data_IF_163625374887
#
_entry.id   IF_163625374887
#
_cell.length_a   1.000
_cell.length_b   1.000
_cell.length_c   1.000
_cell.angle_alpha   90.00
_cell.angle_beta   90.00
_cell.angle_gamma   90.00
#
_symmetry.space_group_name_H-M   'P 1'
#
loop_
_entity.id
_entity.type
_entity.pdbx_description
1 polymer ?
#
# COMPACT_ATOMS: atom_id res chain seq x y z
N UNK A 1 52.18 -33.56 -20.86
CA UNK A 1 51.92 -32.77 -21.22
C UNK A 1 50.59 -31.46 -20.22
N UNK A 2 50.15 -32.23 -18.84
CA UNK A 2 49.90 -31.71 -17.96
C UNK A 2 50.76 -30.77 -16.65
N UNK A 3 51.78 -31.30 -16.52
CA UNK A 3 52.43 -30.33 -15.90
C UNK A 3 52.91 -29.35 -16.20
N UNK A 4 52.86 -28.78 -17.48
CA UNK A 4 53.29 -27.51 -17.70
C UNK A 4 51.99 -26.36 -17.70
N UNK A 5 51.01 -26.61 -17.84
CA UNK A 5 49.69 -26.32 -17.89
C UNK A 5 49.39 -25.54 -16.47
N UNK A 6 49.71 -26.76 -15.15
CA UNK A 6 49.20 -26.38 -13.92
C UNK A 6 50.55 -25.16 -13.77
N UNK A 7 51.82 -25.16 -13.68
CA UNK A 7 52.74 -24.41 -13.80
C UNK A 7 52.69 -22.81 -14.73
N UNK A 8 51.67 -22.79 -15.30
CA UNK A 8 51.09 -21.38 -16.20
C UNK A 8 49.97 -20.65 -15.24
N UNK A 9 48.96 -21.92 -14.86
CA UNK A 9 47.84 -21.43 -14.03
C UNK A 9 48.16 -20.70 -12.62
N UNK A 10 49.67 -21.39 -11.77
CA UNK A 10 49.89 -20.90 -10.93
C UNK A 10 50.67 -19.83 -10.85
N UNK A 11 51.52 -19.67 -12.13
CA UNK A 11 51.92 -17.89 -12.31
C UNK A 11 50.89 -16.91 -11.91
N UNK A 12 49.72 -17.17 -12.90
CA UNK A 12 48.34 -16.04 -12.82
C UNK A 12 48.12 -15.88 -11.70
N UNK A 13 47.90 -17.11 -10.76
CA UNK A 13 47.07 -16.75 -9.36
C UNK A 13 47.73 -16.51 -8.54
N UNK A 14 49.13 -16.03 -8.64
CA UNK A 14 49.70 -15.16 -7.60
C UNK A 14 50.44 -13.68 -8.44
N UNK A 15 49.82 -13.63 -9.61
CA UNK A 15 49.79 -11.90 -9.60
C UNK A 15 48.97 -11.13 -8.55
N UNK A 16 50.07 -9.85 -8.21
CA UNK A 16 49.10 -9.02 -7.29
C UNK A 16 48.31 -8.30 -7.99
N UNK A 17 48.10 -7.86 -9.42
CA UNK A 17 46.73 -7.71 -10.02
C UNK A 17 45.59 -8.20 -9.76
N UNK A 18 45.94 -10.09 -9.98
CA UNK A 18 44.50 -10.61 -9.78
C UNK A 18 44.16 -10.61 -8.60
N UNK A 19 44.69 -10.74 -7.69
CA UNK A 19 44.13 -10.48 -6.12
C UNK A 19 43.54 -9.05 -5.83
N UNK A 20 44.25 -8.11 -6.43
CA UNK A 20 42.95 -6.50 -6.12
C UNK A 20 41.84 -6.47 -7.13
N UNK A 21 41.95 -7.54 -8.54
CA UNK A 21 40.64 -7.68 -9.54
C UNK A 21 39.79 -8.31 -8.54
N UNK A 22 40.02 -9.09 -7.85
CA UNK A 22 39.09 -10.39 -7.57
C UNK A 22 38.65 -9.48 -6.01
N UNK A 23 39.11 -8.73 -5.37
CA UNK A 23 39.29 -8.36 -4.26
C UNK A 23 37.89 -7.41 -5.08
N UNK A 24 38.16 -6.24 -5.58
CA UNK A 24 37.21 -5.28 -6.33
C UNK A 24 35.54 -5.70 -6.96
N UNK A 25 35.76 -7.00 -7.41
CA UNK A 25 34.87 -7.70 -8.21
C UNK A 25 33.81 -7.90 -6.78
N UNK A 26 34.59 -8.80 -5.75
CA UNK A 26 33.42 -8.92 -4.28
C UNK A 26 33.31 -7.75 -3.98
N UNK A 27 33.69 -6.64 -3.92
CA UNK A 27 33.03 -5.35 -3.22
C UNK A 27 31.96 -4.61 -4.20
N UNK A 28 32.21 -4.73 -5.57
CA UNK A 28 31.04 -4.56 -6.36
C UNK A 28 30.02 -5.42 -6.05
N UNK A 29 30.14 -6.23 -6.16
CA UNK A 29 29.52 -8.02 -5.52
C UNK A 29 28.27 -7.18 -4.97
N UNK A 30 28.97 -7.16 -3.16
CA UNK A 30 28.52 -6.85 -2.32
C UNK A 30 27.57 -5.50 -1.86
N UNK A 31 28.67 -3.93 -3.15
CA UNK A 31 28.04 -2.55 -3.23
C UNK A 31 26.07 -3.02 -4.21
N UNK A 32 26.27 -3.62 -5.09
CA UNK A 32 25.09 -4.35 -5.46
C UNK A 32 24.09 -4.73 -5.05
N UNK A 33 24.32 -5.21 -4.33
CA UNK A 33 23.50 -6.40 -3.07
C UNK A 33 22.66 -4.97 -2.28
N UNK A 34 23.78 -3.89 -1.62
CA UNK A 34 22.89 -3.11 -1.10
C UNK A 34 21.66 -1.69 -1.41
N UNK A 35 21.56 -1.85 -3.16
CA UNK A 35 20.89 -0.69 -3.87
C UNK A 35 19.51 -1.37 -4.08
N UNK A 36 18.76 -2.47 -3.91
CA UNK A 36 18.14 -3.36 -4.10
C UNK A 36 16.84 -3.07 -3.18
N UNK A 37 17.23 -2.06 -1.84
CA UNK A 37 15.99 -2.14 -0.70
C UNK A 37 15.83 -0.53 -0.08
N UNK A 38 15.36 -0.05 -1.14
CA UNK A 38 13.85 0.56 -1.02
C UNK A 38 13.14 0.27 -0.92
N UNK A 39 12.57 -0.37 0.73
CA UNK A 39 11.06 -0.89 0.98
C UNK A 39 10.07 0.62 0.41
N UNK A 40 9.53 0.20 -0.65
CA UNK A 40 8.35 0.74 -1.03
C UNK A 40 7.54 1.10 0.12
N UNK A 41 7.09 2.09 0.89
CA UNK A 41 6.50 2.39 1.79
C UNK A 41 4.69 1.00 1.19
N UNK A 42 4.39 0.50 2.51
CA UNK A 42 3.23 -0.35 1.94
C UNK A 42 2.79 0.16 1.09
N UNK A 43 2.46 0.01 -0.40
CA UNK A 43 1.16 0.71 -1.44
C UNK A 43 0.14 0.42 -0.79
N UNK A 44 -0.44 1.21 -0.49
CA UNK A 44 -1.90 1.38 0.34
C UNK A 44 -2.72 0.34 -0.22
N UNK A 45 -2.74 -0.74 0.67
CA UNK A 45 -3.49 -1.33 0.45
C UNK A 45 -5.07 -1.23 0.40
N UNK A 46 -5.34 -0.23 1.01
CA UNK A 46 -6.50 0.59 1.17
C UNK A 46 -7.13 1.25 -0.36
N UNK A 47 -6.67 1.29 -1.15
CA UNK A 47 -6.72 1.39 -2.26
C UNK A 47 -7.44 0.80 -3.28
N UNK A 48 -7.01 -0.29 -2.70
CA UNK A 48 -7.77 -1.55 -3.73
C UNK A 48 -9.18 -1.54 -2.73
N UNK A 49 -9.59 -1.07 -2.34
CA UNK A 49 -10.59 -1.45 -1.10
C UNK A 49 -11.38 -0.29 -1.59
N UNK A 50 -11.14 0.84 -2.48
CA UNK A 50 -11.79 1.84 -2.87
C UNK A 50 -12.31 1.36 -4.13
N UNK A 51 -13.69 2.02 -5.20
CA UNK A 51 -14.28 1.91 -6.07
C UNK A 51 -13.14 3.05 -7.44
N UNK A 52 -12.44 2.48 -7.98
CA UNK A 52 -11.90 3.22 -9.32
C UNK A 52 -12.35 4.28 -9.98
N UNK A 53 -13.76 3.90 -9.78
CA UNK A 53 -14.86 5.22 -10.77
C UNK A 53 -14.62 6.46 -9.54
N UNK A 54 -15.25 6.44 -8.15
CA UNK A 54 -15.34 7.50 -7.21
C UNK A 54 -14.36 7.47 -5.69
N UNK A 55 -13.66 6.71 -5.84
CA UNK A 55 -12.96 6.53 -4.42
C UNK A 55 -14.04 5.95 -3.32
N UNK A 56 -14.98 5.74 -3.35
CA UNK A 56 -16.17 5.27 -2.30
C UNK A 56 -15.94 3.99 -2.14
N UNK A 57 -15.76 3.53 -0.63
CA UNK A 57 -15.39 2.29 -0.02
C UNK A 57 -17.18 1.33 0.24
N UNK A 58 -16.95 0.53 -1.17
CA UNK A 58 -18.49 0.03 -1.62
C UNK A 58 -19.27 -0.76 -0.57
N UNK A 59 -18.71 -1.28 0.39
CA UNK A 59 -19.67 -1.62 1.58
C UNK A 59 -20.14 -0.75 2.50
N UNK A 60 -19.44 0.50 2.51
CA UNK A 60 -20.02 1.57 3.51
C UNK A 60 -20.65 3.08 3.31
N UNK A 61 -20.28 2.66 1.50
CA UNK A 61 -21.39 3.58 0.88
C UNK A 61 -22.99 2.94 0.81
N UNK A 62 -22.73 1.70 0.74
CA UNK A 62 -24.36 0.89 0.61
C UNK A 62 -24.42 0.75 1.92
N UNK A 63 -24.03 0.64 3.42
CA UNK A 63 -24.39 0.63 4.62
C UNK A 63 -25.44 2.02 4.70
N UNK A 64 -24.67 2.96 4.12
CA UNK A 64 -24.96 4.20 4.67
C UNK A 64 -25.89 4.72 4.10
N UNK A 65 -26.36 4.38 2.95
CA UNK A 65 -27.83 4.67 1.65
C UNK A 65 -28.80 3.91 2.63
N UNK A 66 -28.45 2.55 2.96
CA UNK A 66 -29.70 1.78 3.64
C UNK A 66 -29.69 2.33 4.91
N UNK A 67 -29.18 3.03 5.70
CA UNK A 67 -29.76 3.38 6.66
C UNK A 67 -30.43 4.82 7.13
N UNK A 68 -30.20 5.54 5.62
CA UNK A 68 -30.89 6.73 4.93
C UNK A 68 -32.80 6.90 5.09
N UNK A 69 -33.21 7.34 5.52
CA UNK A 69 -34.29 7.53 5.53
C UNK A 69 -35.26 7.41 4.26
N UNK A 70 -34.58 8.11 3.27
CA UNK A 70 -34.68 8.08 1.66
C UNK A 70 -33.06 7.52 0.70
N UNK A 71 -33.45 6.32 0.93
CA UNK A 71 -32.38 5.79 -0.07
C UNK A 71 -31.77 6.48 -1.32
N UNK A 72 -32.83 6.68 -2.39
CA UNK A 72 -32.97 7.26 -3.24
C UNK A 72 -31.81 8.71 -3.03
N UNK A 73 -32.03 9.73 -2.18
CA UNK A 73 -31.47 11.21 -1.69
C UNK A 73 -30.14 10.74 -1.34
N UNK A 74 -29.14 9.59 -1.47
CA UNK A 74 -27.58 9.47 -1.13
C UNK A 74 -26.74 9.83 -1.77
N UNK A 75 -26.63 10.83 -1.87
CA UNK A 75 -25.48 11.58 -3.05
C UNK A 75 -23.71 11.36 -2.18
N UNK A 76 -22.55 10.79 -3.08
CA UNK A 76 -21.56 11.03 -2.30
C UNK A 76 -20.80 12.34 -2.32
N UNK A 77 -20.33 12.24 -1.59
CA UNK A 77 -19.87 13.83 -1.41
C UNK A 77 -17.86 13.28 -1.36
N UNK A 78 -17.47 13.06 -0.82
CA UNK A 78 -15.88 12.41 -0.66
C UNK A 78 -15.86 11.49 0.26
N UNK A 79 -14.79 10.83 0.05
CA UNK A 79 -14.36 9.84 1.22
C UNK A 79 -12.36 9.92 1.62
N UNK A 80 -12.01 10.38 2.34
CA UNK A 80 -10.79 10.39 3.11
C UNK A 80 -10.49 8.98 4.19
N UNK A 81 -9.37 8.86 4.15
CA UNK A 81 -8.87 7.65 5.11
C UNK A 81 -7.80 8.09 5.48
N UNK A 82 -7.47 7.66 6.62
CA UNK A 82 -5.91 7.39 7.43
C UNK A 82 -5.78 6.43 8.25
N UNK A 83 -4.48 5.65 7.82
CA UNK A 83 -4.07 4.58 7.64
C UNK A 83 -3.63 4.51 9.62
N UNK A 84 -3.65 3.61 9.81
CA UNK A 84 -3.60 3.50 11.47
C UNK A 84 -2.07 2.51 11.52
N UNK A 85 -1.52 2.32 10.72
CA UNK A 85 -0.09 1.38 10.90
C UNK A 85 -0.50 0.11 11.20
N UNK A 86 -1.45 -0.29 11.79
CA UNK A 86 -2.04 -1.46 12.72
C UNK A 86 -2.41 -2.58 11.48
N UNK A 87 -2.80 -2.21 10.42
CA UNK A 87 -3.80 -2.82 9.86
C UNK A 87 -5.22 -2.55 9.50
N UNK A 88 -5.11 -1.11 10.14
CA UNK A 88 -6.67 -0.67 10.46
C UNK A 88 -6.36 0.72 9.90
N UNK A 89 -7.46 1.02 9.19
CA UNK A 89 -7.71 2.39 8.21
C UNK A 89 -8.74 3.32 8.86
N UNK A 90 -9.00 4.13 9.53
CA UNK A 90 -10.29 5.52 10.02
C UNK A 90 -10.42 5.64 8.81
N UNK A 91 -12.13 5.17 8.41
CA UNK A 91 -12.29 6.03 7.29
C UNK A 91 -13.39 7.25 7.32
N UNK A 92 -13.45 8.45 6.67
CA UNK A 92 -14.38 9.08 6.52
C UNK A 92 -14.78 9.27 5.84
N UNK A 93 -16.65 9.46 5.11
CA UNK A 93 -17.25 9.82 4.63
C UNK A 93 -18.53 10.72 4.52
N UNK A 94 -18.14 12.09 3.39
CA UNK A 94 -18.80 12.86 3.81
C UNK A 94 -19.92 12.31 2.82
N UNK A 95 -21.11 12.80 3.07
CA UNK A 95 -21.97 12.65 1.86
C UNK A 95 -24.02 13.16 2.59
N UNK A 96 -24.38 13.49 1.20
CA UNK A 96 -25.54 14.59 1.38
C UNK A 96 -26.92 13.17 1.28
N UNK A 97 -28.23 13.43 1.95
CA UNK A 97 -29.04 12.77 2.61
C UNK A 97 -30.45 13.38 2.46
N UNK A 98 -31.44 13.75 2.60
CA UNK A 98 -32.82 13.82 3.12
C UNK A 98 -33.18 13.48 4.38
N UNK A 99 -33.54 14.26 4.90
CA UNK A 99 -33.92 14.27 6.53
C UNK A 99 -35.45 13.74 6.59
N UNK A 100 -35.86 13.32 7.38
CA UNK A 100 -37.35 13.53 7.66
C UNK A 100 -38.47 14.26 7.16
N UNK A 101 -38.00 15.62 7.09
CA UNK A 101 -38.49 16.69 6.86
C UNK A 101 -38.42 17.28 5.10
N UNK A 102 -38.12 16.23 4.66
CA UNK A 102 -37.41 16.29 3.46
C UNK A 102 -36.20 17.41 2.51
N UNK A 103 -35.43 17.73 3.52
CA UNK A 103 -34.64 18.98 3.87
C UNK A 103 -33.33 17.80 3.31
N UNK A 104 -32.09 18.46 2.18
CA UNK A 104 -30.98 18.28 1.42
C UNK A 104 -30.00 18.15 3.01
N UNK A 105 -29.54 17.50 4.48
CA UNK A 105 -28.24 17.55 4.53
C UNK A 105 -27.18 16.83 4.37
N UNK A 106 -25.98 17.67 4.50
CA UNK A 106 -24.62 16.95 4.50
C UNK A 106 -24.33 16.70 6.18
N UNK A 107 -23.83 15.07 5.73
CA UNK A 107 -23.37 14.46 7.10
C UNK A 107 -21.94 13.90 6.89
N UNK A 108 -21.49 13.34 7.79
CA UNK A 108 -20.14 12.68 8.18
C UNK A 108 -20.09 11.06 8.85
N UNK A 109 -20.12 10.36 7.87
CA UNK A 109 -19.75 8.72 8.37
C UNK A 109 -18.51 8.44 8.92
N UNK A 110 -18.12 8.10 10.14
CA UNK A 110 -16.70 7.18 10.36
C UNK A 110 -17.08 6.06 10.31
N UNK A 111 -15.92 5.25 10.27
CA UNK A 111 -15.79 3.85 10.74
C UNK A 111 -13.96 3.99 10.97
N UNK A 112 -14.05 2.51 10.71
CA UNK A 112 -12.77 1.59 11.13
C UNK A 112 -12.65 0.71 10.33
N UNK A 113 -11.79 0.83 9.52
CA UNK A 113 -12.01 -0.54 8.27
C UNK A 113 -10.44 -0.87 8.57
N UNK A 114 -10.81 -2.34 8.67
CA UNK A 114 -9.48 -3.72 8.01
C UNK A 114 -9.15 -3.83 6.71
N UNK A 115 -7.80 -3.02 7.03
CA UNK A 115 -7.07 -2.97 5.33
C UNK A 115 -7.02 -4.13 4.81
N UNK A 116 -6.81 -5.72 5.36
CA UNK A 116 -6.70 -6.83 4.65
C UNK A 116 -8.07 -7.54 4.47
N UNK A 117 -9.37 -7.28 4.88
CA UNK A 117 -10.75 -7.74 4.76
C UNK A 117 -11.63 -7.33 4.11
N UNK A 118 -11.25 -5.42 3.91
CA UNK A 118 -12.26 -4.46 3.23
C UNK A 118 -13.86 -4.76 4.72
N UNK A 119 -13.62 -5.04 5.44
CA UNK A 119 -14.33 -5.29 6.64
C UNK A 119 -14.27 -3.73 7.45
N UNK A 120 -15.53 -3.24 8.14
CA UNK A 120 -15.46 -2.10 8.64
C UNK A 120 -16.33 -2.58 10.44
N UNK A 121 -16.11 -1.54 10.97
CA UNK A 121 -16.80 -1.53 12.46
C UNK A 121 -16.71 -0.06 13.09
N UNK A 122 -17.17 -0.10 14.39
CA UNK A 122 -16.81 1.40 15.06
C UNK A 122 -17.57 2.91 14.12
N UNK A 123 -19.25 1.99 13.23
CA UNK A 123 -19.68 3.06 12.72
C UNK A 123 -20.11 4.05 13.41
N UNK A 124 -20.20 5.40 13.27
CA UNK A 124 -20.55 6.95 13.95
C UNK A 124 -21.00 7.65 13.18
N UNK A 125 -21.57 8.15 12.64
CA UNK A 125 -22.99 9.16 12.09
C UNK A 125 -22.88 10.49 12.80
N UNK A 126 -22.70 11.45 12.08
CA UNK A 126 -22.82 12.72 12.80
C UNK A 126 -23.34 13.91 11.44
#
# INVERSE_FOLDING_TARGET
>A
MFNKIDNAFDKIANSKWLKFGIGTVIIIFIMDQCFKKTPDAPKNKIENQLSNFDGSLIKFREYIKNNLNDPSSFEHVETRYKDNGDGTASVYMKYRGKNAFNATLTKIAKCTLNVSTGNFYDVVTE
#
